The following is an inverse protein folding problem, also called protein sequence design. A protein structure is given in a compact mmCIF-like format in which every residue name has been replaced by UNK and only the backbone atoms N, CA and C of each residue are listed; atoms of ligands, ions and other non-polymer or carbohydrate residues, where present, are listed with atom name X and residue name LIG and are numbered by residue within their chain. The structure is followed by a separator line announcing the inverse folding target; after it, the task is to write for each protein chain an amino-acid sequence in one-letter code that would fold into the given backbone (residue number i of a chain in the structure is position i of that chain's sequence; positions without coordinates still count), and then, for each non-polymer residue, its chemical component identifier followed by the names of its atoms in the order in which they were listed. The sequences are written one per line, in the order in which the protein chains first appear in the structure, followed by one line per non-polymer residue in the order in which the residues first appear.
data_IF_018345198725
#
_entry.id   IF_018345198725
#
_cell.length_a   1.000
_cell.length_b   1.000
_cell.length_c   1.000
_cell.angle_alpha   90.00
_cell.angle_beta   90.00
_cell.angle_gamma   90.00
#
_symmetry.space_group_name_H-M   'P 1'
#
loop_
_entity.id
_entity.type
_entity.pdbx_description
1 polymer ?
#
# COMPACT_ATOMS: atom_id res chain seq x y z
N UNK A 1 -30.05 5.30 8.84
CA UNK A 1 -29.09 5.78 8.81
C UNK A 1 -28.20 5.19 9.65
N UNK A 2 -27.14 4.47 9.06
CA UNK A 2 -26.02 3.96 10.22
C UNK A 2 -25.66 4.62 11.11
N UNK A 3 -25.38 4.01 12.11
CA UNK A 3 -24.71 5.00 13.16
C UNK A 3 -23.17 5.45 13.18
N UNK A 4 -22.28 4.74 12.12
CA UNK A 4 -21.23 5.25 11.82
C UNK A 4 -21.25 6.03 10.86
N UNK A 5 -22.17 6.79 10.39
CA UNK A 5 -22.61 8.06 8.82
C UNK A 5 -22.19 9.30 9.61
N UNK A 6 -21.80 9.72 10.75
CA UNK A 6 -21.35 11.19 11.33
C UNK A 6 -19.93 12.06 10.64
N UNK A 7 -20.25 13.21 10.71
CA UNK A 7 -19.10 14.25 10.52
C UNK A 7 -17.86 13.67 10.86
N UNK A 8 -16.65 13.37 10.45
CA UNK A 8 -15.44 13.12 11.37
C UNK A 8 -14.66 14.04 11.14
N UNK A 9 -13.82 14.35 12.52
CA UNK A 9 -12.91 15.46 12.14
C UNK A 9 -11.70 14.98 11.13
N UNK A 10 -11.31 13.74 11.23
CA UNK A 10 -10.88 13.09 10.77
C UNK A 10 -10.92 12.67 9.02
N UNK A 11 -11.53 13.01 8.51
CA UNK A 11 -12.28 13.46 7.38
C UNK A 11 -12.52 15.11 6.81
N UNK A 12 -12.17 16.23 8.03
CA UNK A 12 -12.31 17.46 7.39
C UNK A 12 -13.99 17.37 7.78
N UNK A 13 -14.74 17.06 8.76
CA UNK A 13 -15.55 17.24 8.78
C UNK A 13 -17.00 16.70 7.67
N UNK A 14 -16.29 15.53 6.98
CA UNK A 14 -17.00 14.82 6.06
C UNK A 14 -17.69 13.70 6.75
N UNK A 15 -18.88 13.43 6.31
CA UNK A 15 -19.96 11.93 6.75
C UNK A 15 -18.66 11.15 5.87
N UNK A 16 -18.39 9.67 6.58
CA UNK A 16 -17.89 8.64 5.63
C UNK A 16 -18.48 8.56 4.50
N UNK A 17 -19.75 8.60 4.29
CA UNK A 17 -20.13 8.70 2.87
C UNK A 17 -20.06 9.62 1.83
N UNK A 18 -20.32 10.48 2.70
CA UNK A 18 -19.52 11.61 1.32
C UNK A 18 -18.25 11.42 1.10
N UNK A 19 -17.30 11.11 2.16
CA UNK A 19 -16.11 10.96 1.15
C UNK A 19 -15.58 9.67 0.92
N UNK A 20 -16.48 8.57 1.22
CA UNK A 20 -16.35 7.31 0.44
C UNK A 20 -16.96 7.53 -1.23
N UNK A 21 -17.94 8.39 -1.41
CA UNK A 21 -18.66 8.64 -2.54
C UNK A 21 -18.07 9.63 -3.69
N UNK A 22 -17.11 10.77 -3.31
CA UNK A 22 -16.28 11.56 -3.56
C UNK A 22 -14.97 11.54 -3.56
N UNK A 23 -14.61 11.07 -2.91
CA UNK A 23 -12.89 10.95 -3.04
C UNK A 23 -12.10 9.29 -2.85
N UNK A 24 -12.91 8.46 -2.06
CA UNK A 24 -12.24 7.25 -1.76
C UNK A 24 -11.85 6.78 -3.53
N UNK A 25 -10.97 6.25 -3.75
CA UNK A 25 -10.34 5.84 -5.20
C UNK A 25 -10.60 6.88 -6.22
N UNK A 26 -10.65 8.25 -6.83
CA UNK A 26 -11.02 8.97 -7.12
C UNK A 26 -10.23 10.23 -7.06
N UNK A 27 -9.78 11.05 -6.32
CA UNK A 27 -9.21 12.59 -6.31
C UNK A 27 -8.86 12.06 -4.51
N UNK A 28 -7.47 13.35 -4.91
CA UNK A 28 -6.74 13.29 -4.02
C UNK A 28 -7.82 14.24 -2.73
N UNK A 29 -7.61 14.53 -1.31
CA UNK A 29 -8.27 15.49 -0.28
C UNK A 29 -7.62 15.56 0.87
N UNK A 30 -6.82 16.96 0.72
CA UNK A 30 -6.14 17.78 1.90
C UNK A 30 -6.88 17.89 3.29
N UNK A 31 -6.51 17.54 4.47
CA UNK A 31 -7.11 17.75 5.35
C UNK A 31 -6.62 18.50 6.25
N UNK A 32 -7.20 19.46 7.03
CA UNK A 32 -6.37 20.72 7.96
C UNK A 32 -6.62 19.60 9.39
N UNK A 33 -5.65 19.73 10.14
CA UNK A 33 -6.08 19.50 11.66
C UNK A 33 -6.74 17.92 11.88
N UNK A 34 -6.41 17.48 10.85
CA UNK A 34 -7.25 15.58 11.03
C UNK A 34 -7.73 14.58 12.05
N UNK A 35 -6.31 15.22 12.90
CA UNK A 35 -6.03 15.35 14.54
C UNK A 35 -5.60 16.11 14.98
N UNK A 36 -6.15 17.15 15.55
CA UNK A 36 -5.85 18.13 16.35
C UNK A 36 -4.90 17.94 17.62
N UNK A 37 -4.52 18.84 17.55
CA UNK A 37 -2.74 18.50 18.83
C UNK A 37 -2.31 17.55 18.90
N UNK A 38 -1.82 16.78 17.31
CA UNK A 38 -1.49 15.50 17.33
C UNK A 38 0.18 15.56 17.66
N UNK A 39 0.48 14.06 18.75
CA UNK A 39 1.81 13.99 19.33
C UNK A 39 2.37 12.88 18.58
N UNK A 40 3.61 12.63 17.91
CA UNK A 40 3.56 11.57 17.20
C UNK A 40 4.34 10.40 18.66
N UNK A 41 3.72 9.10 17.89
CA UNK A 41 3.73 8.53 19.36
C UNK A 41 5.20 7.44 19.49
N UNK A 42 5.90 8.03 18.57
CA UNK A 42 7.30 7.56 17.97
C UNK A 42 8.05 8.87 17.43
N UNK A 43 9.45 8.32 18.30
CA UNK A 43 10.37 9.46 18.06
C UNK A 43 11.38 9.56 16.71
N UNK A 44 12.05 9.97 16.70
CA UNK A 44 12.72 9.72 15.24
C UNK A 44 13.98 8.82 15.66
N UNK A 45 14.56 9.15 16.92
CA UNK A 45 15.82 7.53 17.58
C UNK A 45 15.14 6.57 17.61
N UNK A 46 13.71 5.87 18.30
CA UNK A 46 13.18 5.04 18.24
C UNK A 46 12.94 4.37 16.88
N UNK A 47 12.46 5.23 16.11
CA UNK A 47 12.12 4.78 14.24
C UNK A 47 13.75 4.11 14.28
N UNK A 48 14.52 4.93 14.20
CA UNK A 48 16.02 5.04 13.69
C UNK A 48 16.50 3.40 14.66
N UNK A 49 16.26 3.41 15.48
CA UNK A 49 16.41 1.86 16.68
C UNK A 49 15.95 0.82 15.58
N UNK A 50 14.62 0.93 16.08
CA UNK A 50 13.36 0.06 14.72
C UNK A 50 14.32 -0.72 13.61
N UNK A 51 14.84 0.71 12.68
CA UNK A 51 15.24 0.32 11.43
C UNK A 51 17.02 -0.64 11.43
N UNK A 52 17.46 -0.79 12.56
CA UNK A 52 18.97 -1.54 13.41
C UNK A 52 17.96 -3.16 13.51
N UNK A 53 16.82 -3.07 13.73
CA UNK A 53 16.65 -4.91 14.33
C UNK A 53 16.46 -6.00 13.11
N UNK A 54 16.18 -6.97 13.38
CA UNK A 54 16.58 -8.16 12.35
C UNK A 54 14.83 -8.40 12.18
N UNK A 55 14.61 -8.42 10.88
CA UNK A 55 13.30 -8.75 10.41
C UNK A 55 12.69 -7.66 10.50
N UNK A 56 13.05 -6.38 10.60
CA UNK A 56 12.06 -5.17 10.47
C UNK A 56 12.52 -4.68 9.02
N UNK A 57 11.54 -4.37 8.07
CA UNK A 57 11.88 -3.88 6.72
C UNK A 57 12.07 -2.53 6.53
N UNK A 58 13.18 -1.82 6.49
CA UNK A 58 13.71 -0.44 6.30
C UNK A 58 14.13 -0.44 5.05
N UNK A 59 14.31 0.85 4.76
CA UNK A 59 14.88 1.20 3.77
C UNK A 59 15.59 3.01 4.11
N UNK A 60 16.99 3.03 3.40
CA UNK A 60 17.01 4.60 3.51
C UNK A 60 17.56 4.88 1.85
N UNK A 61 16.90 6.00 1.47
CA UNK A 61 17.11 6.96 0.54
C UNK A 61 18.08 8.19 0.45
N UNK A 62 19.07 8.18 -0.16
CA UNK A 62 19.54 8.85 -0.38
C UNK A 62 19.73 9.78 -1.52
N UNK A 63 19.33 10.91 -1.63
CA UNK A 63 19.24 11.69 -2.87
C UNK A 63 20.82 11.92 -3.43
N UNK A 64 21.77 12.13 -2.97
CA UNK A 64 22.89 11.97 -3.52
C UNK A 64 23.85 11.10 -2.63
N UNK A 65 23.77 9.55 -3.08
CA UNK A 65 24.29 8.91 -2.42
C UNK A 65 26.09 8.56 -2.67
N UNK A 66 27.14 7.88 -2.02
CA UNK A 66 28.53 7.33 -2.30
C UNK A 66 28.50 6.58 -3.81
N UNK A 67 27.42 5.90 -4.29
CA UNK A 67 26.80 5.22 -5.20
C UNK A 67 26.50 5.97 -6.28
N UNK A 68 25.30 6.81 -6.11
CA UNK A 68 25.14 7.93 -7.39
C UNK A 68 23.71 8.55 -6.84
N UNK A 69 23.54 9.41 -7.35
CA UNK A 69 21.77 9.83 -7.15
C UNK A 69 20.76 8.54 -6.72
N UNK A 70 19.84 9.64 -5.88
CA UNK A 70 18.76 8.34 -5.20
C UNK A 70 19.52 6.46 -4.67
N UNK A 71 20.40 6.85 -4.32
CA UNK A 71 21.07 5.42 -3.37
C UNK A 71 20.02 4.98 -2.79
N UNK A 72 19.79 3.56 -2.60
CA UNK A 72 18.53 3.01 -1.79
C UNK A 72 19.88 1.89 -1.36
N UNK A 73 19.43 1.64 0.66
CA UNK A 73 20.45 0.61 1.07
C UNK A 73 19.06 0.22 2.20
N UNK A 74 19.47 -1.07 2.19
CA UNK A 74 18.07 -2.10 2.99
C UNK A 74 18.41 -2.40 4.16
N UNK A 75 17.88 -2.11 5.19
CA UNK A 75 18.55 -3.22 6.61
C UNK A 75 18.60 -4.33 6.64
N UNK A 76 18.73 -4.96 8.43
CA UNK A 76 18.97 -4.15 9.13
C UNK A 76 20.23 -3.11 9.00
N UNK A 77 20.26 -1.53 9.85
CA UNK A 77 21.23 -0.77 9.89
C UNK A 77 21.85 -1.09 11.05
N UNK A 78 23.00 0.10 11.18
CA UNK A 78 23.60 -0.12 12.31
C UNK A 78 23.96 1.32 12.43
N UNK A 79 24.21 1.87 13.87
CA UNK A 79 24.71 3.39 14.13
C UNK A 79 26.14 4.09 13.11
N UNK A 80 26.79 3.19 12.66
CA UNK A 80 27.82 3.88 11.42
C UNK A 80 27.18 4.12 10.22
N UNK A 81 26.04 3.93 9.86
CA UNK A 81 25.28 3.89 8.81
C UNK A 81 24.46 5.44 9.05
N UNK A 82 23.90 5.42 10.11
CA UNK A 82 23.48 6.92 10.52
C UNK A 82 24.47 8.16 10.74
N UNK A 83 25.57 7.68 11.33
CA UNK A 83 26.41 8.42 11.86
C UNK A 83 27.22 9.13 10.48
N UNK A 84 27.25 8.64 9.22
CA UNK A 84 27.85 9.15 7.78
C UNK A 84 26.97 10.15 7.57
N UNK A 85 25.56 10.19 7.63
CA UNK A 85 24.50 10.44 6.71
C UNK A 85 25.26 11.86 6.69
N UNK A 86 24.79 13.07 5.75
CA UNK A 86 24.48 14.57 5.77
C UNK A 86 22.99 15.13 6.64
N UNK A 87 23.81 16.35 6.49
CA UNK A 87 22.47 17.21 7.34
C UNK A 87 20.90 17.47 6.95
N UNK A 88 21.22 16.77 5.56
CA UNK A 88 19.93 16.88 4.73
C UNK A 88 19.94 15.67 3.33
N UNK A 89 18.71 15.98 2.54
CA UNK A 89 18.31 15.25 1.60
C UNK A 89 18.69 13.95 1.25
N UNK A 90 18.35 12.91 2.26
CA UNK A 90 17.77 11.82 2.81
C UNK A 90 16.60 11.30 3.71
N UNK A 91 15.94 10.17 3.50
CA UNK A 91 14.86 9.77 4.10
C UNK A 91 15.20 8.13 4.90
N UNK A 92 14.74 8.25 5.80
CA UNK A 92 14.56 6.51 6.46
C UNK A 92 13.28 6.18 6.25
N UNK A 93 12.67 4.93 5.91
CA UNK A 93 11.48 4.72 5.56
C UNK A 93 11.29 3.09 6.68
N UNK A 94 10.39 3.10 7.46
CA UNK A 94 10.14 1.40 7.65
C UNK A 94 8.65 1.36 8.01
N UNK A 95 8.47 -0.20 7.70
CA UNK A 95 7.68 -0.41 6.94
C UNK A 95 7.21 -1.00 8.09
N UNK A 96 6.12 -1.44 8.17
CA UNK A 96 5.06 -2.17 9.53
C UNK A 96 5.32 -1.34 10.97
N UNK A 97 5.13 -0.41 10.78
CA UNK A 97 6.11 -0.31 12.60
C UNK A 97 4.37 0.00 12.96
N UNK A 98 3.13 -0.70 12.96
CA UNK A 98 2.59 -0.71 13.70
C UNK A 98 2.38 -2.33 14.40
N UNK A 99 3.19 -2.84 13.82
CA UNK A 99 3.35 -4.23 14.22
C UNK A 99 4.15 -4.57 15.31
N UNK A 100 5.03 -3.25 15.70
CA UNK A 100 6.06 -3.47 16.93
C UNK A 100 5.49 -2.02 18.06
N UNK A 101 4.81 -1.14 17.34
CA UNK A 101 4.68 -0.06 17.82
C UNK A 101 2.98 -0.05 18.40
N UNK A 102 2.54 -0.24 20.01
CA UNK A 102 1.07 -0.53 19.83
C UNK A 102 0.27 0.83 20.18
N UNK A 103 0.75 1.95 20.04
CA UNK A 103 0.48 3.08 20.09
C UNK A 103 0.27 3.79 18.58
N UNK A 104 0.99 3.50 17.44
CA UNK A 104 1.31 3.78 16.25
C UNK A 104 -0.45 2.11 15.94
N UNK A 105 0.03 1.02 16.03
CA UNK A 105 -1.49 0.56 15.49
C UNK A 105 -2.42 1.03 15.85
N UNK A 106 -3.17 1.74 17.47
CA UNK A 106 -4.11 2.53 17.58
C UNK A 106 -4.27 3.52 16.58
N UNK A 107 -3.53 3.74 15.87
CA UNK A 107 -4.09 4.54 14.86
C UNK A 107 -5.30 4.24 13.79
N UNK A 108 -4.91 2.76 13.70
CA UNK A 108 -5.68 1.76 12.57
C UNK A 108 -7.14 2.25 13.16
N UNK A 109 -7.53 2.35 14.04
CA UNK A 109 -8.78 2.24 14.70
C UNK A 109 -9.56 3.20 14.25
N UNK A 110 -9.16 4.43 13.82
CA UNK A 110 -9.67 6.08 13.90
C UNK A 110 -9.82 5.78 12.08
N UNK A 111 -9.75 4.72 11.70
CA UNK A 111 -10.03 4.33 10.30
C UNK A 111 -11.21 3.68 10.04
N UNK A 112 -12.17 2.66 10.96
CA UNK A 112 -13.38 2.02 11.38
C UNK A 112 -14.49 2.60 10.08
N UNK A 113 -14.29 3.52 9.00
CA UNK A 113 -15.37 3.73 8.19
C UNK A 113 -15.02 2.55 6.68
N UNK A 114 -13.61 2.54 7.27
CA UNK A 114 -13.01 1.34 5.93
C UNK A 114 -12.97 -0.11 6.65
N UNK A 115 -13.30 -1.19 5.63
CA UNK A 115 -13.32 -2.37 6.34
C UNK A 115 -12.03 -2.40 6.24
N UNK A 116 -11.48 -3.50 7.47
CA UNK A 116 -10.57 -3.67 7.80
C UNK A 116 -9.57 -4.60 6.68
N UNK A 117 -10.09 -5.38 6.07
CA UNK A 117 -9.46 -6.49 5.19
C UNK A 117 -8.67 -5.66 3.73
N UNK A 118 -9.06 -4.08 3.54
CA UNK A 118 -8.41 -2.93 2.81
C UNK A 118 -7.20 -2.46 3.71
N UNK A 119 -7.07 -2.73 4.73
CA UNK A 119 -6.20 -2.00 5.64
C UNK A 119 -4.32 -2.81 4.89
N UNK A 120 -3.39 -1.83 4.63
CA UNK A 120 -2.47 -3.25 4.76
C UNK A 120 -1.56 -3.17 5.84
N UNK A 121 -0.91 -1.96 6.15
CA UNK A 121 0.10 -1.38 7.62
C UNK A 121 -0.01 0.09 7.44
N UNK A 122 1.10 0.56 8.39
CA UNK A 122 1.30 1.71 9.17
C UNK A 122 3.07 1.79 8.61
N UNK A 123 3.27 2.41 7.70
CA UNK A 123 5.11 3.05 7.29
C UNK A 123 5.18 4.03 7.96
N UNK A 124 6.31 4.57 8.79
CA UNK A 124 6.50 5.66 9.29
C UNK A 124 7.96 6.19 8.55
N UNK A 125 7.70 6.95 7.97
CA UNK A 125 9.19 8.05 7.13
C UNK A 125 9.91 9.03 8.35
N UNK A 126 10.96 9.21 8.48
CA UNK A 126 12.06 10.22 8.75
C UNK A 126 12.59 10.72 7.78
N UNK A 127 12.79 12.20 7.73
CA UNK A 127 13.49 13.00 6.78
C UNK A 127 13.94 14.58 7.14
N UNK A 128 15.37 14.75 7.52
CA UNK A 128 15.68 15.83 7.57
C UNK A 128 15.62 17.10 6.34
N UNK A 129 15.83 18.20 6.35
CA UNK A 129 15.47 18.71 5.36
C UNK A 129 16.11 18.73 4.29
N UNK A 130 14.81 18.94 2.78
CA UNK A 130 15.54 18.21 1.79
C UNK A 130 15.25 16.41 1.25
N UNK A 131 15.20 15.85 2.29
CA UNK A 131 14.67 15.15 2.31
C UNK A 131 12.93 14.06 1.71
N UNK A 132 13.70 13.18 0.94
CA UNK A 132 12.58 12.79 0.12
C UNK A 132 12.91 11.78 -0.73
N UNK A 133 11.73 10.93 -1.54
CA UNK A 133 11.68 9.68 -1.83
C UNK A 133 11.85 9.84 -3.69
N UNK A 134 11.53 10.95 -3.62
CA UNK A 134 11.22 11.92 -5.19
C UNK A 134 9.75 11.63 -5.84
N UNK A 135 9.74 11.95 -6.95
CA UNK A 135 7.91 12.21 -7.39
C UNK A 135 7.95 10.68 -8.13
N UNK A 136 6.77 10.33 -7.31
CA UNK A 136 6.44 9.38 -8.08
C UNK A 136 4.58 8.89 -7.81
N UNK A 137 4.79 7.51 -8.05
CA UNK A 137 2.63 7.18 -7.86
C UNK A 137 2.86 5.92 -7.47
N UNK A 138 1.98 5.81 -6.35
CA UNK A 138 1.81 4.25 -6.18
C UNK A 138 0.24 3.62 -6.41
N UNK A 139 0.03 2.58 -6.61
CA UNK A 139 -0.71 1.25 -6.98
C UNK A 139 -1.91 1.60 -5.95
N UNK A 140 -2.01 2.02 -4.46
CA UNK A 140 -2.90 1.89 -3.52
C UNK A 140 -3.11 2.92 -2.88
N UNK A 141 -4.10 2.92 -2.02
CA UNK A 141 -4.75 4.62 -1.24
C UNK A 141 -4.05 4.33 -0.15
N UNK A 142 -3.84 5.98 0.64
CA UNK A 142 -2.44 6.13 1.53
C UNK A 142 -3.21 7.18 2.22
N UNK A 143 -3.32 7.83 3.37
CA UNK A 143 -3.41 8.85 4.38
C UNK A 143 -1.87 8.82 4.91
N UNK A 144 -1.44 9.98 4.24
CA UNK A 144 -0.52 10.79 5.10
C UNK A 144 -0.50 11.77 5.57
N UNK A 145 -0.25 11.28 7.30
CA UNK A 145 -0.10 12.31 8.36
C UNK A 145 0.69 12.86 8.66
N UNK A 146 0.88 14.05 8.50
CA UNK A 146 2.14 14.92 9.28
C UNK A 146 1.90 14.17 10.74
N UNK A 147 3.34 13.92 10.91
CA UNK A 147 3.49 13.44 12.94
C UNK A 147 4.43 14.56 13.38
N UNK A 148 5.44 14.68 12.55
CA UNK A 148 6.96 16.17 13.44
C UNK A 148 7.28 16.40 12.54
N UNK A 149 7.18 18.22 12.55
CA UNK A 149 8.13 19.27 11.20
C UNK A 149 7.06 19.55 10.62
N UNK A 150 7.58 19.80 9.15
CA UNK A 150 6.59 20.58 7.93
C UNK A 150 7.08 19.82 7.03
N UNK A 151 5.69 19.10 5.38
CA UNK A 151 6.52 18.91 4.59
C UNK A 151 5.61 19.38 3.20
N UNK A 152 6.63 19.92 2.45
CA UNK A 152 5.89 20.06 1.12
C UNK A 152 5.27 19.25 0.21
N UNK A 153 4.10 19.51 0.19
CA UNK A 153 3.32 17.84 -0.92
C UNK A 153 3.38 18.75 -2.46
N UNK A 154 3.33 17.97 -3.00
CA UNK A 154 3.22 18.77 -4.20
C UNK A 154 2.73 17.67 -5.04
N UNK A 155 1.35 17.89 -5.85
CA UNK A 155 0.88 16.93 -6.52
C UNK A 155 0.79 16.69 -8.41
N UNK A 156 1.13 15.88 -9.10
CA UNK A 156 1.11 16.00 -10.49
C UNK A 156 0.04 15.35 -11.40
N UNK A 157 -0.91 15.71 -10.97
CA UNK A 157 -2.19 14.57 -11.26
C UNK A 157 -2.17 13.43 -11.47
N UNK A 158 -3.34 12.67 -11.89
CA UNK A 158 -3.59 10.90 -12.31
C UNK A 158 -2.72 10.54 -13.23
N UNK A 159 -1.81 10.17 -12.97
CA UNK A 159 -0.80 9.10 -14.10
C UNK A 159 -1.34 7.23 -14.24
N UNK A 160 -0.60 6.83 -15.78
CA UNK A 160 -0.93 5.75 -16.32
C UNK A 160 0.20 4.89 -15.53
N UNK A 161 0.04 3.61 -15.04
CA UNK A 161 0.53 2.73 -14.30
C UNK A 161 2.19 2.51 -15.02
N UNK A 162 2.42 2.94 -16.44
CA UNK A 162 3.54 2.81 -17.31
C UNK A 162 3.84 3.97 -17.54
N UNK A 163 3.89 5.41 -16.75
CA UNK A 163 4.50 6.01 -16.77
C UNK A 163 6.01 6.35 -17.21
N UNK A 164 6.68 7.18 -17.35
CA UNK A 164 8.11 7.02 -17.79
C UNK A 164 8.92 7.14 -16.55
N UNK A 165 9.60 6.43 -15.97
CA UNK A 165 10.35 6.79 -14.84
C UNK A 165 11.59 7.12 -15.21
N UNK A 166 12.54 7.36 -13.82
CA UNK A 166 14.23 7.41 -14.20
C UNK A 166 14.76 6.05 -14.31
N UNK A 167 15.13 6.13 -15.89
CA UNK A 167 16.42 5.19 -15.94
C UNK A 167 17.73 4.18 -15.16
N UNK A 168 17.71 3.23 -14.56
CA UNK A 168 19.14 2.88 -13.76
C UNK A 168 18.99 3.28 -12.45
N UNK A 169 18.44 3.45 -12.00
CA UNK A 169 17.90 3.43 -10.38
C UNK A 169 17.32 2.61 -9.48
N UNK A 170 16.98 2.46 -8.31
CA UNK A 170 16.38 1.12 -7.47
C UNK A 170 14.97 1.97 -7.32
N UNK A 171 14.66 3.47 -7.85
CA UNK A 171 13.18 3.57 -7.14
C UNK A 171 12.58 4.28 -8.65
N UNK A 172 11.21 3.93 -8.58
CA UNK A 172 10.04 4.44 -9.27
C UNK A 172 9.89 5.59 -9.42
N UNK A 173 10.92 6.35 -9.28
CA UNK A 173 10.88 8.17 -9.92
C UNK A 173 10.23 8.36 -11.27
N UNK A 174 9.50 9.49 -11.24
CA UNK A 174 8.73 9.89 -13.04
C UNK A 174 9.92 10.67 -12.98
N UNK A 175 10.04 10.55 -14.51
CA UNK A 175 11.01 10.99 -15.61
C UNK A 175 10.64 12.61 -15.27
N UNK A 176 9.73 13.30 -15.59
CA UNK A 176 8.84 14.57 -15.47
C UNK A 176 7.74 14.24 -14.25
N UNK A 177 7.88 15.78 -13.87
CA UNK A 177 6.60 16.14 -12.87
C UNK A 177 6.56 17.67 -12.63
N UNK A 178 5.03 17.63 -13.46
CA UNK A 178 4.65 18.82 -13.51
C UNK A 178 3.33 19.26 -12.64
N UNK A 179 3.28 20.43 -11.39
CA UNK A 179 2.45 20.62 -10.54
C UNK A 179 1.30 20.87 -10.89
N UNK A 180 0.05 20.04 -10.85
CA UNK A 180 -1.30 20.66 -10.89
C UNK A 180 -1.56 21.69 -10.09
N UNK A 181 -2.49 22.27 -10.89
CA UNK A 181 -2.85 23.84 -10.45
C UNK A 181 -3.77 23.82 -8.92
N UNK A 182 -3.22 24.43 -7.69
CA UNK A 182 -3.75 24.74 -6.87
C UNK A 182 -3.11 23.24 -5.81
N UNK A 183 -2.09 22.71 -5.95
CA UNK A 183 -1.56 21.24 -5.57
C UNK A 183 -0.38 21.02 -4.57
N UNK A 184 -0.33 22.66 -3.85
CA UNK A 184 1.07 22.55 -3.48
C UNK A 184 0.82 23.42 -2.04
N UNK A 185 0.97 22.55 -1.11
CA UNK A 185 1.04 22.42 0.05
C UNK A 185 2.02 22.43 1.13
N UNK A 186 1.91 23.29 2.30
CA UNK A 186 2.76 22.92 3.47
C UNK A 186 2.00 22.33 4.29
N UNK A 187 2.64 20.57 4.81
CA UNK A 187 1.36 20.12 6.19
C UNK A 187 2.24 20.35 7.43
N UNK A 188 1.64 20.71 8.46
CA UNK A 188 1.92 21.05 9.83
C UNK A 188 1.60 19.78 10.67
N UNK A 189 2.26 19.38 11.86
CA UNK A 189 1.59 18.30 12.73
C UNK A 189 -0.09 17.76 12.47
N UNK A 190 -0.41 16.86 12.47
CA UNK A 190 -1.87 16.65 12.20
C UNK A 190 -2.84 17.11 11.28
N UNK A 191 -2.06 17.54 10.63
CA UNK A 191 -2.88 17.35 8.95
C UNK A 191 -2.47 16.44 8.54
N UNK A 192 -3.43 16.20 7.05
CA UNK A 192 -3.52 14.49 7.03
C UNK A 192 -3.68 14.69 5.02
N UNK A 193 -2.82 14.04 4.30
CA UNK A 193 -3.64 13.98 2.53
C UNK A 193 -3.91 12.85 2.67
N UNK A 194 -4.94 12.50 2.04
CA UNK A 194 -5.51 11.22 1.41
C UNK A 194 -5.18 11.13 -0.21
N UNK A 195 -4.21 10.52 -0.75
CA UNK A 195 -3.99 10.00 -2.33
C UNK A 195 -4.68 8.70 -2.38
N UNK A 196 -5.81 8.48 -3.67
CA UNK A 196 -5.86 7.36 -4.27
C UNK A 196 -4.79 6.74 -5.37
N UNK A 197 -5.06 5.88 -5.40
CA UNK A 197 -4.04 5.19 -6.56
C UNK A 197 -3.67 5.48 -7.84
N UNK A 198 -2.22 6.04 -8.65
CA UNK A 198 -2.13 6.42 -9.43
C UNK A 198 -1.85 7.91 -9.54
N UNK A 199 -2.30 8.29 -8.25
CA UNK A 199 -2.07 9.83 -8.20
C UNK A 199 -0.41 10.30 -8.28
N UNK A 200 0.42 11.02 -9.07
CA UNK A 200 1.49 11.36 -8.87
C UNK A 200 1.62 12.50 -7.59
N UNK A 201 2.86 12.43 -6.71
CA UNK A 201 3.21 13.44 -5.61
C UNK A 201 4.40 13.55 -5.33
N UNK A 202 4.54 14.47 -4.58
CA UNK A 202 6.42 14.31 -4.25
C UNK A 202 6.49 15.24 -2.71
N UNK A 203 6.82 14.55 -1.77
CA UNK A 203 6.84 15.35 -0.45
C UNK A 203 8.29 15.43 -0.45
N UNK A 204 8.63 16.60 -0.01
CA UNK A 204 10.02 17.19 0.24
C UNK A 204 10.16 17.63 2.15
N UNK A 205 10.66 17.17 3.00
CA UNK A 205 11.09 17.80 4.33
C UNK A 205 11.35 19.01 4.33
N UNK A 206 10.86 20.04 4.51
CA UNK A 206 11.21 21.48 5.28
C UNK A 206 12.19 21.54 6.45
N UNK A 207 12.21 20.55 7.03
CA UNK A 207 12.63 20.57 8.59
C UNK A 207 13.01 19.47 9.21
N UNK A 208 14.27 20.04 10.43
CA UNK A 208 15.23 19.24 10.74
C UNK A 208 14.32 17.84 10.68
N UNK A 209 13.52 17.68 11.58
CA UNK A 209 12.33 16.67 12.22
C UNK A 209 11.17 16.62 11.54
N UNK A 210 11.35 15.89 10.78
CA UNK A 210 10.04 15.74 9.86
C UNK A 210 9.90 14.52 9.60
N UNK A 211 8.52 14.06 10.81
CA UNK A 211 8.05 12.33 10.06
C UNK A 211 6.58 12.71 9.69
N UNK A 212 6.54 11.57 8.48
CA UNK A 212 5.38 11.35 8.05
C UNK A 212 4.62 9.75 7.90
N UNK A 213 3.37 9.50 8.75
CA UNK A 213 2.89 8.29 9.11
C UNK A 213 1.63 8.23 7.89
N UNK A 214 2.67 7.01 7.15
CA UNK A 214 1.52 6.27 5.83
C UNK A 214 0.74 5.37 6.48
N UNK A 215 -0.57 5.60 6.39
CA UNK A 215 -1.94 4.78 6.35
C UNK A 215 -2.13 3.98 5.15
N UNK A 216 -1.45 2.85 4.81
CA UNK A 216 -1.03 2.47 3.77
C UNK A 216 -2.38 1.29 3.53
N UNK A 217 -3.01 1.31 2.31
CA UNK A 217 -4.36 0.22 2.11
C UNK A 217 -3.88 -0.43 1.08
N UNK A 218 -4.78 -2.02 0.84
CA UNK A 218 -4.25 -2.63 -0.25
C UNK A 218 -5.12 -3.15 -1.01
N UNK A 219 -5.12 -3.56 -2.33
CA UNK A 219 -5.83 -4.20 -3.10
C UNK A 219 -5.23 -4.88 -4.21
N UNK A 220 -5.48 -6.25 -4.23
CA UNK A 220 -5.01 -7.17 -5.14
C UNK A 220 -5.37 -6.79 -6.70
N UNK A 221 -3.61 -7.08 -7.44
CA UNK A 221 -3.87 -7.15 -8.45
C UNK A 221 -4.99 -8.10 -9.48
N UNK A 222 -4.63 -7.68 -11.04
CA UNK A 222 -5.94 -8.87 -11.59
C UNK A 222 -4.69 -9.93 -11.89
N UNK A 223 -3.41 -9.60 -11.86
CA UNK A 223 -2.33 -10.70 -11.97
C UNK A 223 -2.57 -11.72 -11.05
N UNK A 224 -2.09 -11.11 -9.84
CA UNK A 224 -2.04 -11.86 -8.84
C UNK A 224 -3.70 -12.65 -7.95
N UNK A 225 -4.60 -11.79 -8.40
CA UNK A 225 -5.97 -12.32 -8.59
C UNK A 225 -6.23 -13.51 -9.48
N UNK A 226 -6.04 -13.80 -10.33
CA UNK A 226 -6.17 -14.79 -11.32
C UNK A 226 -5.05 -15.82 -11.32
N UNK A 227 -3.38 -15.64 -10.71
CA UNK A 227 -2.61 -16.19 -10.27
C UNK A 227 -3.15 -17.10 -8.64
N UNK A 228 -3.15 -16.57 -7.62
CA UNK A 228 -3.01 -16.90 -6.46
C UNK A 228 -4.65 -18.02 -6.39
N UNK A 229 -5.46 -17.18 -7.08
CA UNK A 229 -7.41 -18.15 -7.32
C UNK A 229 -6.64 -19.39 -8.29
N UNK A 230 -6.02 -19.60 -9.38
CA UNK A 230 -5.99 -20.12 -9.73
C UNK A 230 -5.37 -21.84 -9.37
N UNK A 231 -4.13 -21.37 -8.20
CA UNK A 231 -3.46 -22.33 -7.50
C UNK A 231 -4.42 -22.82 -6.77
N UNK A 232 -5.30 -22.27 -5.80
CA UNK A 232 -6.12 -22.67 -4.40
C UNK A 232 -7.25 -23.14 -5.44
N UNK A 233 -7.83 -23.20 -6.15
CA UNK A 233 -8.56 -23.60 -7.16
C UNK A 233 -7.96 -25.58 -7.52
N UNK A 234 -6.79 -25.02 -8.00
CA UNK A 234 -5.90 -26.10 -8.88
C UNK A 234 -5.68 -27.34 -7.52
N UNK A 235 -4.70 -26.85 -6.53
CA UNK A 235 -5.03 -27.58 -5.18
C UNK A 235 -6.21 -28.81 -4.53
N UNK A 236 -7.48 -28.64 -5.02
CA UNK A 236 -8.46 -28.81 -4.79
C UNK A 236 -9.37 -29.61 -6.05
N UNK A 237 -9.11 -29.39 -6.76
CA UNK A 237 -9.80 -30.05 -7.96
C UNK A 237 -9.11 -31.46 -8.06
N UNK A 238 -10.29 -32.67 -8.73
CA UNK A 238 -10.43 -33.63 -8.65
C UNK A 238 -9.77 -33.86 -10.53
N UNK A 239 -8.70 -35.43 -10.24
CA UNK A 239 -7.94 -35.44 -11.15
C UNK A 239 -9.05 -36.61 -12.37
N UNK A 240 -10.55 -36.53 -11.89
CA UNK A 240 -11.64 -36.95 -13.01
C UNK A 240 -12.20 -36.38 -13.91
N UNK A 241 -12.42 -34.52 -14.18
CA UNK A 241 -13.08 -33.34 -14.37
C UNK A 241 -12.19 -33.58 -15.35
N UNK A 242 -12.39 -33.64 -16.93
CA UNK A 242 -11.66 -33.66 -18.20
C UNK A 242 -12.79 -32.65 -19.22
N UNK A 243 -11.55 -31.91 -20.27
CA UNK A 243 -12.18 -31.94 -20.94
C UNK A 243 -13.03 -32.61 -21.83
N UNK A 244 -13.91 -32.56 -22.91
CA UNK A 244 -14.54 -33.47 -23.69
C UNK A 244 -15.83 -33.07 -24.73
N UNK A 245 -15.53 -33.52 -25.74
CA UNK A 245 -15.67 -33.72 -27.31
C UNK A 245 -16.82 -34.09 -27.71
N UNK A 246 -17.73 -34.60 -26.83
CA UNK A 246 -18.69 -35.68 -27.26
C UNK A 246 -19.89 -34.84 -27.83
N UNK A 247 -20.07 -35.71 -29.39
CA UNK A 247 -20.60 -34.86 -30.19
C UNK A 247 -20.23 -33.98 -31.42
N UNK A 248 -19.10 -34.04 -31.37
CA UNK A 248 -18.15 -33.35 -32.07
C UNK A 248 -18.32 -34.29 -33.82
N UNK A 249 -18.13 -33.22 -34.82
CA UNK A 249 -18.35 -33.66 -35.81
C UNK A 249 -16.77 -33.96 -36.27
N UNK A 250 -16.31 -34.66 -37.90
CA UNK A 250 -15.34 -35.42 -37.94
C UNK A 250 -14.64 -34.05 -38.59
N UNK A 251 -13.14 -34.33 -38.35
CA UNK A 251 -12.06 -32.78 -38.54
C UNK A 251 -12.26 -32.87 -40.25
N UNK A 252 -12.47 -31.87 -40.59
CA UNK A 252 -11.78 -31.22 -41.75
C UNK A 252 -10.35 -30.90 -42.28
N UNK A 253 -9.57 -30.59 -41.72
CA UNK A 253 -8.63 -30.97 -41.43
C UNK A 253 -7.80 -30.91 -39.97
N UNK A 254 -7.00 -32.23 -39.91
CA UNK A 254 -6.52 -32.79 -38.97
C UNK A 254 -5.73 -32.26 -37.95
N UNK A 255 -4.75 -30.94 -38.68
CA UNK A 255 -4.35 -30.70 -37.40
C UNK A 255 -4.64 -29.35 -36.88
N UNK A 256 -6.13 -28.78 -37.14
CA UNK A 256 -6.63 -27.80 -37.10
C UNK A 256 -7.17 -27.84 -35.42
N UNK A 257 -7.03 -26.71 -34.34
CA UNK A 257 -7.50 -26.68 -33.75
C UNK A 257 -9.00 -25.55 -33.90
N UNK A 258 -9.51 -25.91 -33.73
CA UNK A 258 -11.06 -25.14 -34.25
C UNK A 258 -11.44 -24.36 -33.18
N UNK A 259 -12.67 -23.60 -34.01
CA UNK A 259 -12.85 -22.00 -32.89
C UNK A 259 -14.07 -23.15 -31.54
N UNK A 260 -14.58 -24.23 -32.23
CA UNK A 260 -15.13 -24.85 -30.67
C UNK A 260 -14.35 -25.72 -30.10
N UNK A 261 -13.56 -26.21 -30.48
CA UNK A 261 -12.27 -26.71 -28.95
C UNK A 261 -12.29 -25.82 -28.34
N UNK A 262 -11.79 -24.44 -29.04
CA UNK A 262 -11.16 -23.34 -27.65
C UNK A 262 -12.43 -22.79 -27.44
N UNK A 263 -13.95 -22.50 -27.82
CA UNK A 263 -14.73 -22.14 -27.36
C UNK A 263 -15.56 -23.10 -26.23
N UNK A 264 -15.03 -24.19 -25.74
CA UNK A 264 -15.39 -25.93 -25.44
C UNK A 264 -14.08 -25.40 -23.98
N UNK A 265 -13.02 -25.76 -24.24
CA UNK A 265 -12.09 -25.64 -23.16
C UNK A 265 -12.09 -24.04 -22.82
N UNK A 266 -12.41 -23.17 -23.34
CA UNK A 266 -12.94 -21.53 -22.22
C UNK A 266 -13.68 -22.09 -21.20
N UNK A 267 -14.95 -22.57 -22.23
CA UNK A 267 -16.53 -22.57 -21.01
C UNK A 267 -15.91 -23.94 -19.60
N UNK A 268 -14.95 -24.85 -19.94
CA UNK A 268 -14.51 -25.63 -18.86
C UNK A 268 -13.60 -25.01 -17.98
N UNK A 269 -12.88 -24.05 -18.39
CA UNK A 269 -12.16 -23.25 -17.67
C UNK A 269 -13.03 -22.00 -16.47
N UNK A 270 -14.24 -21.35 -17.52
CA UNK A 270 -14.59 -20.62 -16.90
C UNK A 270 -15.95 -21.69 -15.30
N UNK A 271 -16.12 -22.68 -16.13
CA UNK A 271 -17.15 -23.49 -15.10
C UNK A 271 -16.29 -24.29 -13.60
N UNK A 272 -14.67 -23.96 -14.01
CA UNK A 272 -14.26 -24.09 -12.93
C UNK A 272 -14.00 -23.41 -12.02
N UNK A 273 -13.98 -21.57 -12.31
CA UNK A 273 -13.37 -20.62 -11.65
C UNK A 273 -14.64 -19.98 -11.19
N UNK A 274 -15.99 -20.55 -11.86
CA UNK A 274 -17.31 -19.89 -11.02
C UNK A 274 -18.29 -20.58 -10.11
N UNK A 275 -17.24 -20.30 -8.99
CA UNK A 275 -17.80 -20.26 -7.51
C UNK A 275 -17.84 -19.98 -6.03
N UNK A 276 -18.97 -18.99 -5.85
CA UNK A 276 -19.05 -18.03 -5.37
C UNK A 276 -18.68 -18.24 -3.83
N UNK A 277 -18.79 -19.08 -3.35
CA UNK A 277 -18.35 -19.97 -1.73
C UNK A 277 -16.61 -20.06 -2.17
N UNK A 278 -15.79 -20.61 -2.90
CA UNK A 278 -14.49 -20.74 -3.32
C UNK A 278 -13.58 -19.66 -3.44
N UNK A 279 -14.61 -18.88 -4.15
CA UNK A 279 -14.02 -17.37 -4.51
C UNK A 279 -13.81 -16.44 -2.90
N UNK A 280 -14.85 -16.69 -2.29
CA UNK A 280 -15.22 -15.85 -1.06
C UNK A 280 -13.95 -16.63 -0.07
N UNK A 281 -14.10 -17.98 0.20
CA UNK A 281 -13.24 -18.14 1.43
C UNK A 281 -11.67 -17.76 0.55
N UNK A 282 -11.30 -18.18 -0.49
CA UNK A 282 -9.90 -17.52 -1.19
C UNK A 282 -9.59 -16.25 -0.89
N UNK A 283 -11.01 -15.60 -0.94
CA UNK A 283 -10.70 -13.88 -1.10
C UNK A 283 -10.29 -13.70 0.65
N UNK A 284 -10.83 -14.33 1.34
CA UNK A 284 -10.54 -14.00 2.63
C UNK A 284 -9.71 -14.62 3.34
N UNK A 285 -9.07 -15.58 2.97
CA UNK A 285 -7.67 -15.75 2.89
C UNK A 285 -6.31 -15.16 2.15
N UNK A 286 -6.48 -14.94 1.44
CA UNK A 286 -5.63 -14.14 0.75
C UNK A 286 -5.47 -12.30 1.27
N UNK A 287 -7.17 -11.64 1.70
CA UNK A 287 -6.67 -10.38 2.38
C UNK A 287 -6.65 -10.42 3.82
N UNK A 288 -6.85 -11.67 4.48
CA UNK A 288 -5.89 -11.61 5.72
C UNK A 288 -4.36 -12.50 6.19
N UNK A 289 -4.08 -12.37 4.82
CA UNK A 289 -2.59 -13.54 5.32
C UNK A 289 -1.77 -12.51 5.45
N UNK A 290 -1.58 -12.76 6.84
CA UNK A 290 0.28 -12.04 6.92
C UNK A 290 1.35 -11.86 6.29
N UNK A 291 1.68 -10.66 5.89
CA UNK A 291 2.84 -9.99 4.61
C UNK A 291 3.88 -10.42 4.96
N UNK A 292 4.30 -10.49 6.64
CA UNK A 292 5.66 -11.31 7.36
C UNK A 292 5.12 -12.30 8.48
N UNK A 293 5.17 -13.27 8.06
CA UNK A 293 5.08 -14.87 8.39
C UNK A 293 5.76 -15.09 9.47
N UNK A 294 7.06 -14.40 9.93
CA UNK A 294 8.24 -14.38 10.77
C UNK A 294 7.84 -13.85 12.17
N UNK A 295 6.53 -12.63 11.37
CA UNK A 295 6.37 -11.99 12.58
C UNK A 295 4.94 -12.40 13.79
N UNK A 296 4.42 -13.20 12.98
CA UNK A 296 3.18 -13.61 13.88
C UNK A 296 3.47 -14.56 15.14
N UNK A 297 2.97 -13.92 15.79
CA UNK A 297 3.49 -14.46 17.42
C UNK A 297 1.53 -15.38 17.61
N UNK A 298 1.66 -16.47 17.91
CA UNK A 298 0.53 -17.07 18.50
C UNK A 298 -0.55 -16.43 19.61
N UNK A 299 -1.56 -16.48 19.61
CA UNK A 299 -1.98 -16.08 21.10
C UNK A 299 -2.04 -16.33 21.91
N UNK A 300 -1.90 -16.07 23.11
CA UNK A 300 -1.33 -16.31 24.48
C UNK A 300 -2.77 -17.57 24.58
N UNK A 301 -3.73 -17.11 24.82
CA UNK A 301 -5.20 -17.77 24.73
C UNK A 301 -5.82 -17.99 23.38
N UNK A 302 -5.55 -19.24 22.88
CA UNK A 302 -6.32 -19.61 21.58
C UNK A 302 -7.98 -18.42 21.87
N UNK A 303 -8.22 -18.37 20.44
CA UNK A 303 -9.88 -17.80 20.07
C UNK A 303 -10.54 -19.04 20.29
N UNK A 304 -11.75 -18.82 21.07
CA UNK A 304 -13.24 -19.91 20.89
C UNK A 304 -13.89 -19.65 19.81
N UNK A 305 -14.47 -20.85 18.44
CA UNK A 305 -15.53 -20.65 17.69
C UNK A 305 -16.78 -19.38 18.42
N UNK A 306 -16.77 -19.31 19.80
CA UNK A 306 -17.67 -18.09 20.19
C UNK A 306 -17.14 -16.79 20.58
N UNK A 307 -15.80 -16.43 20.19
CA UNK A 307 -15.21 -15.59 19.82
C UNK A 307 -14.79 -14.55 18.71
N UNK A 308 -15.22 -15.62 17.59
CA UNK A 308 -15.04 -15.27 16.12
C UNK A 308 -16.27 -14.70 15.73
#
# INVERSE_FOLDING_TARGET
MSHHDKPLTLLGDLTPADFLANYWQQKPLLIRGAIPDFVSPIDPDELAGLACEPGVEARLVEENGPDGPWQVSHGPFDDATFERLSEGHWSLLVQAVDHYVPSIAALMDEFDFLPRWRLDDIMVSYAPPGGSVGPHIDQYDVFLLQASGHRRWQLGGKQPGNAPIIQGIDLRILQSFEIEADSDWTLAPGDMLYLPPGWAHHGVSQTDDCMTISVGFRAPSADEAITSYADYVGEQMSDSQRYSDAGMAPAEEVGELDDAAVERMRQFILSTLDNPEQVAQWFGRVMTQPKYIDQVVPLEEPMSEADL
#
